data_IF_055699904461
#
_entry.id   IF_055699904461
#
_cell.length_a   1.000
_cell.length_b   1.000
_cell.length_c   1.000
_cell.angle_alpha   90.00
_cell.angle_beta   90.00
_cell.angle_gamma   90.00
#
_symmetry.space_group_name_H-M   'P 1'
#
loop_
_entity.id
_entity.type
_entity.pdbx_description
1 polymer ?
#
# COMPACT_ATOMS: atom_id res chain seq x y z
N UNK A 1 -12.76 -7.73 6.14
CA UNK A 1 -12.01 -8.50 5.06
C UNK A 1 -10.58 -7.62 5.54
N UNK A 2 -9.07 -8.43 5.34
CA UNK A 2 -7.77 -7.47 5.19
C UNK A 2 -7.17 -8.29 4.43
N UNK A 3 -6.19 -7.50 3.60
CA UNK A 3 -5.06 -7.96 2.42
C UNK A 3 -3.74 -8.39 3.55
N UNK A 4 -3.84 -9.76 3.65
CA UNK A 4 -2.29 -10.19 4.27
C UNK A 4 -1.47 -10.59 3.59
N UNK A 5 -0.42 -8.93 3.39
CA UNK A 5 0.28 -9.05 2.24
C UNK A 5 1.82 -9.99 2.81
N UNK A 6 1.36 -9.80 4.17
CA UNK A 6 2.86 -11.24 4.57
C UNK A 6 2.36 -12.77 4.72
N UNK A 7 1.08 -13.18 3.72
CA UNK A 7 1.10 -14.24 3.48
C UNK A 7 2.02 -15.26 2.34
N UNK A 8 2.26 -16.17 2.54
CA UNK A 8 3.34 -17.20 2.15
C UNK A 8 2.99 -16.97 0.01
N UNK A 9 1.77 -16.99 -0.04
CA UNK A 9 0.86 -16.83 -1.39
C UNK A 9 1.47 -15.28 -1.71
N UNK A 10 1.23 -14.62 -1.21
CA UNK A 10 2.18 -13.23 -1.66
C UNK A 10 2.49 -12.97 -3.02
N UNK A 11 4.06 -13.96 -2.51
CA UNK A 11 5.09 -13.99 -3.02
C UNK A 11 5.43 -14.78 -4.67
N UNK A 12 4.34 -15.38 -4.76
CA UNK A 12 4.23 -16.73 -5.54
C UNK A 12 2.88 -15.90 -6.81
N UNK A 13 1.66 -15.48 -6.46
CA UNK A 13 0.99 -15.32 -6.57
C UNK A 13 0.66 -13.79 -7.02
N UNK A 14 0.75 -13.37 -5.94
CA UNK A 14 1.02 -11.42 -6.22
C UNK A 14 -0.24 -10.98 -5.51
N UNK A 15 -0.82 -10.16 -6.25
CA UNK A 15 -2.21 -9.23 -5.40
C UNK A 15 -3.21 -10.79 -5.18
N UNK A 16 -4.14 -10.87 -4.37
CA UNK A 16 -5.63 -11.26 -4.60
C UNK A 16 -6.15 -10.90 -5.49
N UNK A 17 -6.92 -12.22 -6.67
CA UNK A 17 -7.29 -12.01 -8.00
C UNK A 17 -8.55 -11.01 -7.68
N UNK A 18 -9.23 -11.11 -6.59
CA UNK A 18 -10.11 -9.95 -6.30
C UNK A 18 -9.82 -8.69 -6.32
N UNK A 19 -8.78 -8.29 -6.01
CA UNK A 19 -7.70 -6.73 -6.36
C UNK A 19 -7.35 -6.15 -7.67
N UNK A 20 -7.79 -7.26 -8.67
CA UNK A 20 -7.75 -7.07 -10.12
C UNK A 20 -8.77 -6.25 -10.89
N UNK A 21 -8.41 -5.69 -11.74
CA UNK A 21 -9.72 -5.15 -12.96
C UNK A 21 -10.24 -6.04 -13.49
N UNK A 22 -11.66 -6.25 -12.86
CA UNK A 22 -12.81 -7.55 -13.53
C UNK A 22 -13.89 -7.54 -13.48
N UNK A 23 -14.51 -7.82 -14.29
CA UNK A 23 -16.49 -7.63 -13.93
C UNK A 23 -16.90 -8.97 -12.86
N UNK A 24 -17.93 -8.32 -11.94
CA UNK A 24 -18.73 -9.33 -11.46
C UNK A 24 -19.99 -9.25 -11.57
N UNK A 25 -20.97 -10.39 -11.43
CA UNK A 25 -21.54 -10.51 -11.73
C UNK A 25 -22.66 -10.45 -10.17
N UNK A 26 -23.60 -9.64 -10.09
CA UNK A 26 -24.26 -9.40 -8.74
C UNK A 26 -25.54 -9.79 -9.42
N UNK A 27 -26.03 -10.50 -8.00
CA UNK A 27 -27.81 -10.15 -7.76
C UNK A 27 -28.19 -9.52 -6.91
N UNK A 28 -28.98 -8.49 -8.21
CA UNK A 28 -29.57 -7.60 -7.29
C UNK A 28 -30.90 -7.72 -6.92
N UNK A 29 -31.64 -7.02 -5.54
CA UNK A 29 -33.04 -6.99 -5.32
C UNK A 29 -33.58 -7.12 -6.49
N UNK A 30 -34.88 -7.79 -6.08
CA UNK A 30 -35.91 -7.61 -7.64
C UNK A 30 -37.06 -7.65 -6.47
N UNK A 31 -38.42 -6.82 -7.17
CA UNK A 31 -39.45 -6.85 -6.61
C UNK A 31 -40.33 -8.35 -6.49
N UNK A 32 -39.70 -9.24 -7.67
CA UNK A 32 -40.01 -10.37 -7.36
C UNK A 32 -39.00 -11.03 -7.31
N UNK A 33 -39.10 -12.04 -5.81
CA UNK A 33 -37.87 -13.17 -5.49
C UNK A 33 -37.76 -13.96 -6.19
N UNK A 34 -38.98 -14.68 -6.64
CA UNK A 34 -38.58 -15.75 -7.97
C UNK A 34 -38.22 -15.22 -9.53
N UNK A 35 -37.53 -14.15 -9.91
CA UNK A 35 -36.78 -13.56 -10.42
C UNK A 35 -35.65 -12.96 -9.90
N UNK A 36 -34.30 -13.45 -9.87
CA UNK A 36 -33.29 -12.83 -9.94
C UNK A 36 -32.80 -11.94 -11.04
N UNK A 37 -32.55 -10.30 -10.71
CA UNK A 37 -32.18 -9.31 -11.53
C UNK A 37 -30.73 -9.76 -11.60
N UNK A 38 -29.87 -9.69 -12.67
CA UNK A 38 -27.93 -10.13 -13.06
C UNK A 38 -27.78 -8.76 -13.09
N UNK A 39 -26.98 -8.32 -12.59
CA UNK A 39 -26.37 -6.69 -13.05
C UNK A 39 -24.58 -7.17 -13.21
N UNK A 40 -24.20 -6.94 -14.29
CA UNK A 40 -22.49 -6.74 -14.78
C UNK A 40 -21.69 -5.26 -14.03
N UNK A 41 -21.05 -5.55 -13.21
CA UNK A 41 -20.37 -4.30 -12.45
C UNK A 41 -19.05 -4.60 -12.72
N UNK A 42 -18.12 -3.60 -13.07
CA UNK A 42 -16.74 -3.57 -12.85
C UNK A 42 -16.20 -3.62 -11.11
N UNK A 43 -15.04 -4.44 -11.02
CA UNK A 43 -14.63 -4.34 -9.81
C UNK A 43 -14.43 -3.07 -8.85
N UNK A 44 -15.25 -2.50 -7.97
CA UNK A 44 -15.24 -1.45 -7.51
C UNK A 44 -13.84 -1.89 -6.27
N UNK A 45 -13.03 -2.50 -6.52
CA UNK A 45 -12.06 -2.98 -5.30
C UNK A 45 -10.94 -2.74 -6.11
N UNK A 46 -10.96 -2.66 -7.91
CA UNK A 46 -9.71 -2.86 -8.73
C UNK A 46 -9.48 -1.51 -8.61
N UNK A 47 -10.49 -0.19 -8.59
CA UNK A 47 -10.04 1.31 -8.80
C UNK A 47 -10.82 2.06 -8.57
N UNK A 48 -10.75 3.26 -7.95
CA UNK A 48 -11.78 4.36 -7.52
C UNK A 48 -12.04 5.09 -8.68
N UNK A 49 -13.17 5.90 -9.28
CA UNK A 49 -13.73 6.55 -10.50
C UNK A 49 -13.71 7.64 -9.90
N UNK A 50 -13.40 8.69 -10.74
CA UNK A 50 -13.56 10.03 -9.91
C UNK A 50 -14.89 10.83 -10.41
N UNK A 51 -15.66 10.14 -11.85
CA UNK A 51 -16.33 10.47 -12.50
C UNK A 51 -15.93 11.91 -13.29
N UNK A 52 -17.18 13.04 -14.00
CA UNK A 52 -16.81 13.52 -14.76
C UNK A 52 -15.69 15.11 -14.42
N UNK A 53 -15.83 15.34 -12.79
CA UNK A 53 -14.88 16.26 -12.72
C UNK A 53 -13.94 15.65 -11.39
N UNK A 54 -12.70 16.00 -11.02
CA UNK A 54 -11.69 15.56 -10.05
C UNK A 54 -11.98 16.23 -9.34
N UNK A 55 -11.64 15.69 -8.05
CA UNK A 55 -11.28 16.92 -6.58
C UNK A 55 -10.63 17.85 -6.92
N UNK A 56 -11.00 18.94 -6.18
CA UNK A 56 -10.28 19.97 -6.20
C UNK A 56 -8.26 19.86 -5.83
N UNK A 57 -7.33 20.31 -6.20
CA UNK A 57 -6.12 20.41 -5.76
C UNK A 57 -5.29 18.86 -6.56
N UNK A 58 -6.25 17.93 -6.80
CA UNK A 58 -5.28 17.32 -7.78
C UNK A 58 -4.28 18.02 -9.07
N UNK A 59 -3.18 17.55 -9.00
CA UNK A 59 -1.97 17.84 -9.11
C UNK A 59 -1.16 17.04 -9.96
N UNK A 60 0.06 17.23 -10.92
CA UNK A 60 0.16 16.68 -11.66
C UNK A 60 1.95 16.56 -10.79
N UNK A 61 2.45 15.56 -10.14
CA UNK A 61 3.92 15.35 -9.40
C UNK A 61 4.63 14.38 -10.15
N UNK A 62 6.53 15.44 -10.09
CA UNK A 62 7.38 14.57 -10.47
C UNK A 62 7.79 13.80 -8.93
N UNK A 63 7.44 12.53 -8.99
CA UNK A 63 7.73 11.40 -7.34
C UNK A 63 9.00 11.07 -8.33
N UNK A 64 10.08 10.21 -7.21
CA UNK A 64 10.87 9.60 -7.05
C UNK A 64 11.00 8.36 -5.55
N UNK A 65 11.01 7.71 -5.91
CA UNK A 65 10.95 6.37 -4.81
C UNK A 65 12.41 5.88 -4.62
N UNK A 66 12.62 4.64 -3.63
CA UNK A 66 13.63 3.59 -3.47
C UNK A 66 13.52 3.22 -4.70
N UNK A 67 12.03 2.60 -4.94
CA UNK A 67 11.82 1.00 -6.19
C UNK A 67 11.77 1.72 -7.28
N UNK A 68 11.54 3.00 -7.91
CA UNK A 68 11.13 3.51 -8.87
C UNK A 68 11.96 5.18 -9.16
N UNK A 69 12.43 4.82 -10.71
CA UNK A 69 13.19 5.50 -11.48
C UNK A 69 12.23 7.34 -10.92
N UNK A 70 12.64 8.46 -11.58
CA UNK A 70 12.43 9.93 -11.05
C UNK A 70 11.36 9.72 -12.58
N UNK A 71 9.70 9.90 -11.94
CA UNK A 71 9.34 10.33 -13.53
C UNK A 71 7.46 11.23 -13.06
N UNK A 72 6.92 11.16 -13.52
CA UNK A 72 5.92 12.25 -13.26
C UNK A 72 4.50 10.97 -13.25
N UNK A 73 3.73 11.76 -12.20
CA UNK A 73 2.26 10.91 -11.93
C UNK A 73 1.01 12.25 -12.71
N UNK A 74 0.32 11.66 -13.38
CA UNK A 74 -0.58 12.32 -14.15
C UNK A 74 -2.06 12.78 -13.43
N UNK A 75 -2.18 13.25 -12.09
CA UNK A 75 -3.14 12.97 -11.04
C UNK A 75 -3.87 14.27 -12.02
N UNK A 76 -3.49 14.56 -12.38
CA UNK A 76 -4.99 16.22 -12.84
C UNK A 76 -5.65 15.79 -14.35
N UNK A 77 -5.05 14.72 -14.75
CA UNK A 77 -5.23 13.67 -15.88
C UNK A 77 -6.66 12.73 -15.68
N UNK A 78 -6.01 11.98 -14.50
CA UNK A 78 -6.07 10.36 -13.94
C UNK A 78 -7.97 10.56 -13.70
N UNK A 79 -8.68 10.15 -14.27
CA UNK A 79 -10.12 9.49 -14.23
C UNK A 79 -10.75 8.86 -13.20
N UNK A 80 -9.12 8.00 -12.75
CA UNK A 80 -9.37 7.15 -11.76
C UNK A 80 -8.32 6.61 -10.85
N UNK A 81 -8.71 6.60 -10.20
CA UNK A 81 -6.61 5.32 -9.14
C UNK A 81 -6.07 4.38 -10.18
N UNK A 82 -5.29 4.31 -10.26
CA UNK A 82 -4.12 2.94 -10.83
C UNK A 82 -3.56 2.66 -9.90
N UNK A 83 -2.73 1.55 -10.32
CA UNK A 83 -1.83 0.65 -9.45
C UNK A 83 -0.56 0.35 -10.60
N UNK A 84 0.43 0.78 -9.78
CA UNK A 84 1.66 0.73 -11.18
C UNK A 84 1.86 1.52 -12.73
N UNK A 85 1.17 2.98 -12.50
CA UNK A 85 0.60 3.39 -13.70
C UNK A 85 1.66 3.25 -14.44
N UNK A 86 1.77 3.61 -16.27
CA UNK A 86 2.90 4.34 -17.14
C UNK A 86 2.82 5.90 -16.56
N UNK A 87 4.13 6.32 -16.64
CA UNK A 87 4.11 7.80 -16.99
C UNK A 87 3.74 8.38 -18.00
N UNK A 88 2.41 8.33 -18.29
CA UNK A 88 1.06 9.32 -19.28
C UNK A 88 -0.12 9.70 -18.81
N UNK A 89 -1.11 10.53 -19.05
CA UNK A 89 -1.82 11.29 -18.69
C UNK A 89 -3.14 10.04 -19.44
N UNK A 90 -2.92 9.13 -20.29
CA UNK A 90 -3.60 7.90 -20.84
C UNK A 90 -2.80 6.73 -20.18
N UNK A 91 -2.49 6.80 -18.93
CA UNK A 91 -1.96 5.50 -18.61
C UNK A 91 -2.03 3.92 -18.47
N UNK A 92 -1.59 3.12 -18.60
CA UNK A 92 -1.51 1.30 -18.34
C UNK A 92 -0.80 1.06 -17.13
N UNK A 93 -2.01 0.06 -16.22
CA UNK A 93 -1.50 -0.26 -14.81
C UNK A 93 -0.72 -1.68 -15.72
N UNK A 94 0.31 -1.86 -14.62
CA UNK A 94 1.26 -3.05 -14.72
C UNK A 94 0.95 -3.45 -13.57
N UNK A 95 0.66 -4.89 -13.36
CA UNK A 95 0.21 -5.51 -12.29
C UNK A 95 1.16 -7.00 -12.32
N UNK A 96 1.58 -6.86 -13.59
CA UNK A 96 3.24 -7.90 -13.67
C UNK A 96 4.27 -6.94 -12.90
N UNK A 97 4.53 -6.16 -13.25
CA UNK A 97 5.65 -5.37 -12.40
C UNK A 97 5.42 -5.74 -10.83
N UNK A 98 3.78 -4.89 -10.25
CA UNK A 98 4.12 -5.56 -8.79
C UNK A 98 4.33 -7.28 -8.59
N UNK A 99 3.54 -7.45 -8.86
CA UNK A 99 3.77 -9.20 -9.09
C UNK A 99 5.60 -9.40 -9.10
N UNK A 100 6.52 -8.94 -10.05
CA UNK A 100 7.79 -9.21 -10.09
C UNK A 100 8.17 -8.41 -8.81
N UNK A 101 8.11 -7.48 -8.44
CA UNK A 101 8.88 -6.76 -7.29
C UNK A 101 8.78 -7.41 -5.66
N UNK A 102 7.06 -8.72 -5.55
CA UNK A 102 6.99 -9.02 -4.94
C UNK A 102 7.50 -10.53 -5.23
N UNK A 103 7.95 -11.02 -5.92
CA UNK A 103 9.31 -12.38 -6.43
C UNK A 103 10.65 -11.78 -5.74
N UNK A 104 10.60 -10.97 -5.82
CA UNK A 104 12.17 -10.22 -5.10
C UNK A 104 12.96 -11.14 -4.00
N UNK A 105 13.68 -10.45 -3.77
CA UNK A 105 14.66 -11.25 -2.87
C UNK A 105 14.29 -10.37 -1.63
N UNK A 106 14.91 -10.46 -0.45
CA UNK A 106 14.68 -9.90 1.26
C UNK A 106 15.20 -8.14 1.37
N UNK A 107 16.22 -7.87 0.52
CA UNK A 107 16.60 -6.79 0.02
C UNK A 107 16.25 -5.87 -0.95
N UNK A 108 15.23 -6.34 -1.60
CA UNK A 108 14.24 -5.55 -2.35
C UNK A 108 13.22 -5.03 -1.66
N UNK A 109 13.16 -3.90 -1.89
CA UNK A 109 12.07 -3.04 -1.17
C UNK A 109 10.86 -3.33 -1.79
N UNK A 110 9.82 -4.14 -0.70
CA UNK A 110 8.37 -4.00 -1.12
C UNK A 110 8.09 -5.44 -1.78
N UNK A 111 9.19 -6.46 -1.59
CA UNK A 111 8.89 -7.36 -2.02
C UNK A 111 8.82 -8.38 -0.69
N UNK A 112 7.90 -9.84 -1.13
CA UNK A 112 7.10 -10.25 -0.15
C UNK A 112 8.36 -11.11 0.85
N UNK A 113 9.73 -11.24 0.73
CA UNK A 113 10.71 -11.82 1.63
C UNK A 113 10.95 -10.06 2.72
N UNK A 114 11.01 -9.50 2.26
CA UNK A 114 11.05 -8.10 2.62
C UNK A 114 9.94 -7.73 3.75
N UNK A 115 8.75 -7.76 3.59
CA UNK A 115 8.37 -7.39 4.09
C UNK A 115 7.67 -8.38 4.99
N UNK A 116 7.57 -9.79 4.97
CA UNK A 116 7.65 -10.65 5.77
C UNK A 116 8.70 -10.75 6.74
N UNK A 117 10.05 -10.32 6.41
CA UNK A 117 10.99 -10.15 7.76
C UNK A 117 10.69 -8.70 8.16
N UNK A 118 10.32 -7.65 8.11
CA UNK A 118 9.60 -6.83 8.74
C UNK A 118 8.63 -7.01 9.51
N UNK A 119 7.74 -7.79 9.12
CA UNK A 119 6.74 -8.23 10.30
C UNK A 119 6.85 -8.66 10.99
N UNK A 120 7.92 -10.10 10.87
CA UNK A 120 8.93 -10.52 11.78
C UNK A 120 9.41 -10.19 12.87
N UNK A 121 10.13 -9.50 12.86
CA UNK A 121 10.46 -8.30 13.47
C UNK A 121 9.98 -8.21 14.51
N UNK A 122 8.42 -7.50 14.22
CA UNK A 122 7.43 -6.45 14.70
C UNK A 122 7.39 -7.23 16.18
N UNK A 123 7.10 -8.84 16.28
CA UNK A 123 6.92 -9.88 17.14
C UNK A 123 8.33 -9.97 17.86
N UNK A 124 9.53 -9.41 17.72
CA UNK A 124 10.66 -10.02 18.17
C UNK A 124 11.27 -8.52 19.32
N UNK A 125 9.93 -7.56 19.43
CA UNK A 125 9.87 -6.78 20.55
C UNK A 125 10.20 -7.35 21.85
N UNK A 126 10.85 -6.88 22.86
CA UNK A 126 10.73 -7.55 24.35
C UNK A 126 9.55 -7.50 25.52
N UNK A 127 9.01 -8.81 25.64
CA UNK A 127 7.52 -8.76 26.52
C UNK A 127 7.39 -8.42 27.83
N UNK A 128 8.77 -8.04 28.09
CA UNK A 128 8.84 -7.00 29.26
C UNK A 128 9.85 -6.29 29.11
N UNK A 129 9.50 -5.38 29.78
CA UNK A 129 10.72 -3.51 29.67
C UNK A 129 10.58 -2.90 30.67
N UNK A 130 11.36 -1.94 31.22
CA UNK A 130 11.85 -1.17 32.27
C UNK A 130 10.57 -0.49 32.02
N UNK A 131 9.75 0.01 33.21
CA UNK A 131 8.73 1.03 33.44
C UNK A 131 8.60 2.16 32.69
N UNK A 132 10.02 2.63 32.34
CA UNK A 132 9.91 3.87 31.40
C UNK A 132 10.72 3.58 30.28
N UNK A 133 10.99 2.74 29.66
CA UNK A 133 11.61 2.45 28.61
C UNK A 133 10.66 1.73 27.15
N UNK A 134 9.03 1.86 28.05
CA UNK A 134 8.00 1.50 27.13
C UNK A 134 7.76 2.66 26.24
N UNK A 135 7.80 3.73 26.20
CA UNK A 135 7.40 4.89 25.50
C UNK A 135 8.57 5.13 24.01
N UNK A 136 10.41 4.37 24.48
CA UNK A 136 10.96 4.39 23.53
C UNK A 136 10.44 3.12 22.63
N UNK A 137 10.21 2.28 22.87
CA UNK A 137 10.05 1.01 22.28
C UNK A 137 8.91 1.08 21.35
N UNK A 138 7.78 2.06 21.85
CA UNK A 138 6.02 2.15 21.05
C UNK A 138 6.72 2.97 20.25
N UNK A 139 7.43 3.69 20.30
CA UNK A 139 8.13 5.12 19.44
C UNK A 139 9.09 4.30 18.12
N UNK A 140 10.01 3.57 18.47
CA UNK A 140 10.74 2.73 17.40
C UNK A 140 9.48 1.63 16.81
N UNK A 141 8.77 1.22 17.41
CA UNK A 141 7.17 0.02 16.95
C UNK A 141 6.40 0.78 15.71
N UNK A 142 6.02 1.84 16.37
CA UNK A 142 4.95 2.61 15.16
C UNK A 142 5.42 3.25 14.80
N UNK A 143 6.77 4.07 14.86
CA UNK A 143 6.99 4.73 13.45
C UNK A 143 8.06 4.79 13.07
N UNK A 144 8.92 5.11 12.21
CA UNK A 144 10.03 5.30 11.25
C UNK A 144 10.73 6.67 11.45
N UNK A 145 10.50 7.28 11.95
CA UNK A 145 10.68 8.78 12.53
C UNK A 145 12.36 8.20 12.92
N UNK A 146 13.46 9.18 12.33
CA UNK A 146 15.00 8.88 12.97
C UNK A 146 14.74 10.10 14.63
N UNK A 147 15.35 9.22 15.34
CA UNK A 147 15.91 10.22 16.72
C UNK A 147 16.78 11.59 16.06
N UNK A 148 16.05 12.83 16.74
CA UNK A 148 16.67 13.87 16.38
C UNK A 148 17.87 13.62 17.23
N UNK A 149 19.30 14.38 17.06
CA UNK A 149 20.72 14.51 17.46
C UNK A 149 19.84 15.01 18.65
N UNK A 150 19.43 15.53 19.43
CA UNK A 150 19.35 16.10 21.10
C UNK A 150 18.57 14.50 21.31
N UNK A 151 17.53 14.05 21.07
CA UNK A 151 17.12 13.22 21.34
C UNK A 151 18.32 11.89 21.91
N UNK A 152 18.82 11.32 20.51
CA UNK A 152 20.38 10.64 20.38
C UNK A 152 21.27 10.96 22.41
N UNK A 153 21.29 12.40 22.15
CA UNK A 153 22.35 12.42 23.13
C UNK A 153 21.45 12.53 24.66
N UNK A 154 19.75 12.79 24.85
CA UNK A 154 19.53 12.70 26.12
C UNK A 154 18.71 11.00 26.13
N UNK A 155 18.87 10.07 25.17
CA UNK A 155 18.18 8.95 24.94
C UNK A 155 18.38 8.32 26.22
N UNK A 156 18.00 7.39 27.02
CA UNK A 156 17.97 6.41 28.27
C UNK A 156 18.35 5.58 27.90
N UNK A 157 17.51 4.88 27.24
CA UNK A 157 17.40 3.54 26.16
C UNK A 157 17.78 3.45 24.94
N UNK A 158 18.76 2.87 24.05
CA UNK A 158 18.92 2.90 22.68
C UNK A 158 17.62 2.11 22.10
N UNK A 159 17.47 2.13 20.58
CA UNK A 159 16.76 2.01 19.88
C UNK A 159 17.22 0.16 19.56
N UNK A 160 16.09 -0.68 19.79
CA UNK A 160 16.93 -2.07 19.55
C UNK A 160 16.83 -2.30 17.58
N UNK A 161 16.78 -1.61 16.70
CA UNK A 161 16.58 -1.43 15.55
C UNK A 161 15.96 -2.37 15.15
N UNK A 162 14.66 -2.79 15.30
CA UNK A 162 14.17 -4.02 15.09
C UNK A 162 13.09 -3.86 13.83
N UNK A 163 12.77 -2.31 13.37
CA UNK A 163 12.63 -1.97 12.41
C UNK A 163 10.66 -1.33 12.91
N UNK A 164 9.92 -1.17 12.00
CA UNK A 164 8.33 -0.43 12.59
C UNK A 164 7.34 -0.85 11.73
N UNK A 165 6.25 -0.62 11.97
CA UNK A 165 4.83 -0.74 11.82
C UNK A 165 5.24 0.31 10.28
N UNK A 166 5.29 1.30 10.42
CA UNK A 166 5.22 2.56 9.47
C UNK A 166 6.36 2.47 8.46
N UNK A 167 7.10 1.42 8.50
CA UNK A 167 7.98 0.95 7.29
C UNK A 167 7.86 -0.26 6.66
N UNK A 168 7.43 -0.63 7.28
CA UNK A 168 6.52 -2.39 6.32
C UNK A 168 5.10 -1.56 5.34
N UNK A 169 4.48 -0.33 6.73
CA UNK A 169 3.25 0.37 5.59
C UNK A 169 4.03 0.88 4.57
N UNK A 170 4.66 1.22 4.38
CA UNK A 170 5.50 2.65 3.51
C UNK A 170 6.16 1.66 2.35
N UNK A 171 6.18 0.53 2.72
CA UNK A 171 7.16 -0.29 1.55
C UNK A 171 5.86 -1.08 0.93
N UNK A 172 4.99 -1.15 1.14
CA UNK A 172 3.18 -1.48 0.71
C UNK A 172 2.83 -0.78 0.04
N UNK A 173 2.25 1.25 0.35
CA UNK A 173 2.47 1.99 -0.68
C UNK A 173 3.13 1.57 -1.75
N UNK A 174 4.17 2.07 -1.54
CA UNK A 174 5.42 1.78 -2.55
C UNK A 174 4.93 0.67 -3.75
N UNK A 175 4.77 -0.62 -3.39
CA UNK A 175 5.11 -1.44 -4.03
C UNK A 175 3.65 -1.93 -4.66
N UNK A 176 2.61 -1.27 -4.19
CA UNK A 176 1.29 -1.35 -4.71
C UNK A 176 0.71 0.23 -6.10
N UNK A 177 1.31 1.45 -5.52
CA UNK A 177 1.29 2.71 -6.07
C UNK A 177 2.51 2.70 -7.53
N UNK A 178 3.61 2.42 -7.18
CA UNK A 178 4.39 3.04 -8.48
C UNK A 178 4.11 4.39 -8.49
N UNK A 179 3.68 5.11 -9.57
CA UNK A 179 3.17 6.22 -9.70
C UNK A 179 1.98 6.49 -9.62
N UNK A 180 1.63 6.05 -9.02
CA UNK A 180 -0.19 5.69 -8.67
C UNK A 180 -0.65 6.07 -7.42
N UNK A 181 -1.58 6.20 -6.72
CA UNK A 181 -2.15 6.95 -5.95
C UNK A 181 -1.86 6.01 -4.40
N UNK A 182 -1.76 4.55 -4.47
CA UNK A 182 -1.41 4.09 -3.27
C UNK A 182 0.65 4.63 -2.99
N UNK A 183 0.79 5.46 -3.49
CA UNK A 183 2.70 5.78 -3.43
C UNK A 183 2.40 7.40 -2.66
N UNK A 184 1.73 7.76 -2.86
CA UNK A 184 1.43 9.27 -2.76
C UNK A 184 0.84 9.32 -1.42
N UNK A 185 0.78 9.89 -0.28
CA UNK A 185 -0.18 10.14 0.66
C UNK A 185 -1.25 11.27 0.43
N UNK A 186 -1.48 12.05 -0.45
CA UNK A 186 -2.60 12.69 -0.63
C UNK A 186 -3.58 12.33 -1.50
N UNK A 187 -3.06 11.24 -2.26
CA UNK A 187 -3.78 10.44 -3.26
C UNK A 187 -4.63 9.02 -2.79
N UNK A 188 -3.51 8.37 -1.88
CA UNK A 188 -3.33 6.82 -1.28
C UNK A 188 -4.85 6.59 -1.02
N UNK A 189 -5.59 7.15 0.17
CA UNK A 189 -7.13 7.04 0.49
C UNK A 189 -8.38 6.83 -0.64
N UNK A 190 -7.88 7.39 -1.74
CA UNK A 190 -8.30 6.97 -3.10
C UNK A 190 -8.89 5.75 -3.44
N UNK A 191 -7.66 5.05 -3.28
CA UNK A 191 -7.26 3.49 -3.88
C UNK A 191 -8.28 3.03 -3.20
N UNK A 192 -9.24 1.65 -3.60
CA UNK A 192 -9.77 1.25 -2.47
C UNK A 192 -8.71 -0.21 -1.64
N UNK A 193 -7.78 -0.73 -2.75
CA UNK A 193 -7.22 -1.23 -1.53
C UNK A 193 -6.20 -0.68 0.02
N UNK A 194 -6.60 0.55 -0.29
CA UNK A 194 -6.18 1.29 0.68
C UNK A 194 -6.74 0.81 2.33
N UNK A 195 -7.84 0.66 2.41
CA UNK A 195 -8.83 0.13 3.72
C UNK A 195 -8.72 -1.14 4.08
N UNK A 196 -8.49 -2.15 2.97
CA UNK A 196 -7.86 -3.57 2.80
C UNK A 196 -6.16 -3.90 3.65
N UNK A 197 -5.49 -2.63 3.24
CA UNK A 197 -3.99 -2.44 3.29
C UNK A 197 -4.16 -2.35 5.09
#
# INVERSE_FOLDING_TARGET
PFWDWAHESTGTDGLPEVLHPQTFSFILPSADPSKSITSVLDNPLASYAFGSNLPDGFANRIWKSPILTQDMSYFEEWKRTYRWPSSKSSPTEDYIKIKHVLAGSSDQRGSWEQLRSQVAKLFTYPSEAASDQGSTIWKEFSNNTKLTDDEKATIKYQYLNLGSLEDSHNSVHLLVGGYGAMADNDYAAYDPIFFLH
#
